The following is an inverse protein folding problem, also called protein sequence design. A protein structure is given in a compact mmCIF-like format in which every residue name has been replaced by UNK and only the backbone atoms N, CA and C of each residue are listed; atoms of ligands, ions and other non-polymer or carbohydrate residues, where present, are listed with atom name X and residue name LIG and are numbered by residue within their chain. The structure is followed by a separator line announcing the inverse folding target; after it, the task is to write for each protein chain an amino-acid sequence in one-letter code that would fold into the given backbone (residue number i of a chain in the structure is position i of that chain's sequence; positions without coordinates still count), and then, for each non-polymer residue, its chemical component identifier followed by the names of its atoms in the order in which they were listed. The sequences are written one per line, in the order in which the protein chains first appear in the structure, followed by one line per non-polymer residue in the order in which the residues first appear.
data_IF_883545484433
#
_entry.id   IF_883545484433
#
_cell.length_a   1.000
_cell.length_b   1.000
_cell.length_c   1.000
_cell.angle_alpha   90.00
_cell.angle_beta   90.00
_cell.angle_gamma   90.00
#
_symmetry.space_group_name_H-M   'P 1'
#
loop_
_entity.id
_entity.type
_entity.pdbx_description
1 polymer ?
#
# COMPACT_ATOMS: atom_id res chain seq x y z
N UNK A 1 -4.33 -46.04 -38.89
CA UNK A 1 -5.17 -45.25 -39.54
C UNK A 1 -4.69 -44.03 -39.90
N UNK A 2 -4.60 -42.81 -41.16
CA UNK A 2 -3.66 -41.67 -41.19
C UNK A 2 -5.08 -40.45 -41.69
N UNK A 3 -3.99 -39.50 -41.55
CA UNK A 3 -4.92 -38.35 -41.83
C UNK A 3 -5.95 -37.81 -40.71
N UNK A 4 -5.78 -35.98 -40.80
CA UNK A 4 -5.15 -35.06 -40.97
C UNK A 4 -5.80 -33.89 -40.61
N UNK A 5 -4.99 -32.53 -39.93
CA UNK A 5 -5.45 -31.51 -40.08
C UNK A 5 -6.61 -31.00 -40.03
N UNK A 6 -7.15 -30.06 -39.48
CA UNK A 6 -8.02 -28.51 -40.21
C UNK A 6 -7.81 -27.29 -39.18
N UNK A 7 -6.61 -26.48 -39.71
CA UNK A 7 -6.73 -25.01 -38.84
C UNK A 7 -7.90 -24.33 -39.90
N UNK A 8 -8.73 -23.34 -39.18
CA UNK A 8 -9.67 -22.41 -39.88
C UNK A 8 -9.42 -21.28 -39.01
N UNK A 9 -8.81 -19.92 -39.33
CA UNK A 9 -8.38 -18.75 -39.18
C UNK A 9 -9.91 -18.28 -40.18
N UNK A 10 -10.43 -17.45 -39.16
CA UNK A 10 -11.73 -16.36 -40.14
C UNK A 10 -11.45 -15.56 -38.64
N UNK A 11 -12.08 -14.36 -39.54
CA UNK A 11 -11.45 -13.46 -40.56
C UNK A 11 -12.06 -11.84 -39.81
N UNK A 12 -10.59 -10.92 -40.34
CA UNK A 12 -10.49 -9.45 -39.90
C UNK A 12 -11.82 -8.81 -40.60
N UNK A 13 -12.48 -8.02 -40.01
CA UNK A 13 -13.13 -7.17 -40.06
C UNK A 13 -13.13 -6.05 -39.49
N UNK A 14 -12.24 -5.02 -39.86
CA UNK A 14 -12.75 -3.62 -39.28
C UNK A 14 -13.70 -3.23 -40.21
N UNK A 15 -14.67 -2.23 -39.31
CA UNK A 15 -15.50 -1.59 -39.30
C UNK A 15 -15.04 -0.01 -38.60
N UNK A 16 -15.23 1.03 -38.91
CA UNK A 16 -14.91 2.08 -38.73
C UNK A 16 -16.29 3.16 -38.83
N UNK A 17 -16.77 3.93 -37.88
CA UNK A 17 -17.69 5.01 -37.49
C UNK A 17 -17.28 6.26 -36.46
N UNK A 18 -17.03 6.96 -36.82
CA UNK A 18 -17.03 8.05 -36.06
C UNK A 18 -18.39 8.99 -35.85
N UNK A 19 -18.48 9.61 -34.49
CA UNK A 19 -19.40 10.51 -34.40
C UNK A 19 -19.22 11.27 -33.36
N UNK A 20 -18.56 12.33 -32.91
CA UNK A 20 -18.46 12.84 -32.69
C UNK A 20 -19.16 14.10 -32.29
N UNK A 21 -20.27 14.73 -31.17
CA UNK A 21 -21.08 15.87 -31.59
C UNK A 21 -20.18 16.86 -31.33
N UNK A 22 -19.82 18.11 -32.27
CA UNK A 22 -19.48 19.45 -32.34
C UNK A 22 -19.59 19.86 -30.97
N UNK A 23 -19.46 20.23 -29.69
CA UNK A 23 -20.17 21.41 -29.02
C UNK A 23 -18.89 22.54 -29.06
N UNK A 24 -19.29 23.53 -30.22
CA UNK A 24 -18.78 24.92 -30.05
C UNK A 24 -19.70 25.66 -29.19
N UNK A 25 -19.54 26.05 -28.34
CA UNK A 25 -19.87 27.85 -27.48
C UNK A 25 -18.95 28.26 -26.26
N UNK A 26 -18.28 29.05 -26.51
CA UNK A 26 -18.17 29.85 -25.41
C UNK A 26 -18.79 30.74 -24.41
N UNK A 27 -18.11 30.41 -23.75
CA UNK A 27 -18.60 31.39 -22.23
C UNK A 27 -17.49 32.32 -21.58
N UNK A 28 -17.75 33.22 -21.28
CA UNK A 28 -16.97 34.17 -21.03
C UNK A 28 -16.29 34.24 -19.59
N UNK A 29 -14.92 34.57 -19.34
CA UNK A 29 -14.10 35.12 -17.78
C UNK A 29 -14.90 35.60 -17.39
N UNK A 30 -15.75 35.24 -16.07
CA UNK A 30 -15.82 36.00 -15.19
C UNK A 30 -14.61 35.74 -13.84
N UNK A 31 -13.96 37.05 -14.14
CA UNK A 31 -13.12 37.56 -12.80
C UNK A 31 -14.07 38.45 -12.37
N UNK A 32 -13.97 38.38 -10.99
CA UNK A 32 -14.48 39.63 -10.50
C UNK A 32 -15.13 39.03 -8.90
N UNK A 33 -14.22 38.79 -7.81
CA UNK A 33 -15.09 38.94 -6.40
C UNK A 33 -14.05 38.43 -5.18
N UNK A 34 -12.92 38.25 -5.26
CA UNK A 34 -11.86 37.74 -3.74
C UNK A 34 -10.95 39.02 -3.76
N UNK A 35 -11.81 40.24 -3.31
CA UNK A 35 -11.36 41.31 -1.99
C UNK A 35 -11.85 41.35 -0.69
N UNK A 36 -12.06 40.75 0.28
CA UNK A 36 -11.98 41.54 1.24
C UNK A 36 -12.45 40.31 2.77
N UNK A 37 -11.38 40.51 3.62
CA UNK A 37 -11.48 39.43 4.46
C UNK A 37 -9.61 38.78 4.96
N UNK A 38 -8.55 39.04 5.87
CA UNK A 38 -9.14 39.20 7.55
C UNK A 38 -7.75 39.79 7.30
N UNK A 39 -7.86 40.85 8.63
CA UNK A 39 -6.56 41.42 9.27
C UNK A 39 -5.02 40.84 9.62
N UNK A 40 -4.42 41.63 10.05
CA UNK A 40 -2.94 41.64 11.33
C UNK A 40 -3.95 40.50 12.00
N UNK A 41 -3.57 38.88 11.91
CA UNK A 41 -3.43 38.37 13.36
C UNK A 41 -2.15 37.96 13.95
N UNK A 42 -2.06 38.61 14.84
CA UNK A 42 -0.95 38.00 15.63
C UNK A 42 -0.08 37.25 15.23
N UNK A 43 1.21 37.62 14.78
CA UNK A 43 3.02 36.96 15.11
C UNK A 43 2.62 36.53 16.36
N UNK A 44 1.69 35.17 16.93
CA UNK A 44 2.01 34.32 17.75
C UNK A 44 3.22 33.21 17.06
N UNK A 45 4.16 32.94 17.92
CA UNK A 45 4.74 31.74 17.19
C UNK A 45 4.07 30.37 17.16
N UNK A 46 3.65 30.36 16.32
CA UNK A 46 2.59 28.52 16.41
C UNK A 46 3.89 28.27 16.96
N UNK A 47 4.01 27.49 18.11
CA UNK A 47 3.98 26.52 19.05
C UNK A 47 2.93 25.11 18.30
N UNK A 48 4.43 24.42 17.45
CA UNK A 48 3.49 23.07 17.13
C UNK A 48 3.52 22.18 18.40
N UNK A 49 1.97 22.55 18.86
CA UNK A 49 1.08 21.67 19.87
C UNK A 49 1.07 20.22 19.47
N UNK A 50 1.80 19.16 18.74
CA UNK A 50 1.31 18.22 17.87
C UNK A 50 2.97 17.49 18.19
N UNK A 51 3.45 17.37 19.33
CA UNK A 51 4.45 16.22 19.69
C UNK A 51 2.85 15.25 20.06
N UNK A 52 2.36 14.53 19.15
CA UNK A 52 1.93 13.27 19.20
C UNK A 52 3.08 12.65 18.87
N UNK A 53 3.81 11.89 19.93
CA UNK A 53 4.25 10.48 19.96
C UNK A 53 3.18 9.60 18.98
N UNK A 54 3.38 9.44 17.87
CA UNK A 54 2.70 8.29 16.70
C UNK A 54 2.96 7.16 17.42
N UNK A 55 2.69 6.49 18.21
CA UNK A 55 2.46 4.68 18.79
C UNK A 55 2.45 4.33 17.76
N UNK A 56 4.04 3.62 16.64
CA UNK A 56 4.00 2.97 16.05
C UNK A 56 3.82 1.34 16.46
N UNK A 57 2.40 0.76 15.61
CA UNK A 57 1.96 -0.73 16.27
C UNK A 57 2.97 -1.43 15.94
N UNK A 58 3.10 -2.42 16.43
CA UNK A 58 4.63 -3.68 16.65
C UNK A 58 3.89 -4.43 15.13
N UNK A 59 3.14 -4.34 14.83
CA UNK A 59 2.89 -4.60 13.57
C UNK A 59 3.31 -4.18 12.19
N UNK A 60 2.96 -2.83 12.27
CA UNK A 60 3.87 -2.05 11.41
C UNK A 60 5.19 -2.64 10.68
N UNK A 61 5.35 -2.28 9.25
CA UNK A 61 6.36 -2.38 9.02
C UNK A 61 7.68 -1.45 9.21
N UNK A 62 8.79 -1.52 9.36
CA UNK A 62 9.98 -0.98 9.87
C UNK A 62 10.41 0.04 8.41
N UNK A 63 10.34 -0.97 7.76
CA UNK A 63 10.97 -0.54 5.90
C UNK A 63 10.37 -1.70 4.96
N UNK A 64 10.66 -1.34 3.83
CA UNK A 64 9.76 -2.10 2.97
C UNK A 64 10.27 -4.23 3.02
N UNK A 65 12.00 -4.25 3.00
CA UNK A 65 11.72 -5.85 3.09
C UNK A 65 11.28 -6.21 4.85
N UNK A 66 11.21 -5.30 5.52
CA UNK A 66 10.35 -6.15 6.70
C UNK A 66 8.35 -6.00 6.14
N UNK A 67 8.09 -5.29 5.49
CA UNK A 67 6.49 -5.31 4.99
C UNK A 67 6.63 -7.04 4.43
N UNK A 68 7.52 -7.03 3.15
CA UNK A 68 7.40 -8.35 2.57
C UNK A 68 7.62 -9.47 3.27
N UNK A 69 8.17 -9.26 4.89
CA UNK A 69 8.66 -10.48 5.38
C UNK A 69 7.04 -10.57 6.48
N UNK A 70 6.51 -9.19 7.01
CA UNK A 70 5.31 -9.19 7.86
C UNK A 70 4.01 -10.13 6.60
N UNK A 71 4.22 -9.27 5.48
CA UNK A 71 3.16 -10.11 5.04
C UNK A 71 2.92 -11.61 4.62
N UNK A 72 4.09 -11.91 4.31
CA UNK A 72 4.31 -13.51 4.19
C UNK A 72 4.50 -14.29 5.46
N UNK A 73 4.39 -13.98 6.66
CA UNK A 73 4.31 -14.00 7.96
C UNK A 73 2.69 -14.84 8.10
N UNK A 74 2.05 -13.41 7.89
CA UNK A 74 0.61 -13.54 7.91
C UNK A 74 -0.36 -14.71 6.89
N UNK A 75 0.24 -14.57 6.05
CA UNK A 75 0.01 -15.85 5.02
C UNK A 75 0.03 -17.11 5.57
N UNK A 76 1.44 -17.45 5.95
CA UNK A 76 1.66 -18.63 6.67
C UNK A 76 0.57 -19.05 8.03
N UNK A 77 0.30 -17.66 8.74
CA UNK A 77 -0.56 -17.77 10.03
C UNK A 77 -2.31 -18.51 9.25
N UNK A 78 -2.27 -17.32 8.25
CA UNK A 78 -3.88 -18.13 7.73
C UNK A 78 -3.57 -19.78 7.15
N UNK A 79 -2.67 -20.24 5.99
CA UNK A 79 -2.39 -21.26 6.07
C UNK A 79 -2.24 -22.60 6.75
N UNK A 80 -1.84 -22.17 8.18
CA UNK A 80 -1.63 -22.91 9.12
C UNK A 80 -2.73 -22.58 10.38
N UNK A 81 -3.57 -21.65 10.51
CA UNK A 81 -4.79 -21.30 11.73
C UNK A 81 -3.98 -21.22 13.33
N UNK A 82 -2.43 -21.08 12.82
CA UNK A 82 -1.50 -20.64 14.37
C UNK A 82 -1.37 -19.26 13.85
N UNK A 83 -2.34 -18.41 14.91
CA UNK A 83 -1.39 -17.31 15.28
C UNK A 83 -0.96 -16.74 16.68
N UNK A 84 0.48 -16.83 16.43
CA UNK A 84 1.17 -16.80 17.28
C UNK A 84 0.56 -16.31 18.75
N UNK A 85 1.00 -17.34 19.88
CA UNK A 85 0.50 -16.54 21.16
C UNK A 85 1.25 -14.94 21.30
N UNK A 86 0.48 -14.33 21.91
CA UNK A 86 1.21 -13.01 21.77
C UNK A 86 1.13 -12.96 23.48
N UNK A 87 2.42 -13.51 24.03
CA UNK A 87 2.93 -13.83 25.32
C UNK A 87 2.52 -12.10 25.59
N UNK A 88 1.92 -11.76 26.45
CA UNK A 88 1.84 -10.93 27.34
C UNK A 88 3.03 -10.74 28.54
N UNK A 89 3.82 -10.08 28.27
CA UNK A 89 4.46 -9.69 29.26
C UNK A 89 3.73 -9.09 30.56
N UNK A 90 3.55 -9.60 31.11
CA UNK A 90 2.77 -9.47 32.41
C UNK A 90 3.89 -8.54 32.98
N UNK A 91 3.30 -7.17 32.37
CA UNK A 91 3.42 -5.81 33.35
C UNK A 91 3.14 -5.47 34.30
N UNK A 92 2.76 -6.30 35.43
CA UNK A 92 1.93 -6.00 36.85
C UNK A 92 2.72 -4.40 37.21
N UNK A 93 2.42 -3.35 36.63
CA UNK A 93 2.17 -1.98 37.54
C UNK A 93 1.07 -1.56 37.12
N UNK A 94 0.27 -1.20 38.19
CA UNK A 94 -1.17 -0.46 38.15
C UNK A 94 -0.87 1.12 37.84
N UNK A 95 -1.55 1.20 36.75
CA UNK A 95 -2.33 2.65 36.45
C UNK A 95 -3.77 2.36 36.31
N UNK A 96 -4.63 2.69 37.42
CA UNK A 96 -6.31 2.92 36.75
C UNK A 96 -5.86 4.69 35.58
N UNK A 97 -6.55 4.37 34.84
CA UNK A 97 -6.68 5.61 33.94
C UNK A 97 -7.44 4.84 32.57
N UNK A 98 -9.13 4.79 32.82
CA UNK A 98 -10.01 4.80 31.65
C UNK A 98 -9.51 3.52 30.76
N UNK A 99 -10.42 2.72 30.77
CA UNK A 99 -10.69 1.38 30.19
C UNK A 99 -11.17 1.99 28.47
N UNK A 100 -9.94 2.17 27.85
CA UNK A 100 -10.49 1.30 26.00
C UNK A 100 -9.18 0.27 25.71
N UNK A 101 -9.13 -0.40 26.33
CA UNK A 101 -8.09 -1.48 25.80
C UNK A 101 -8.86 -2.45 25.16
N UNK A 102 -8.85 -2.02 23.70
CA UNK A 102 -9.17 -2.80 22.60
C UNK A 102 -7.66 -3.51 22.18
N UNK A 103 -7.68 -4.76 23.35
CA UNK A 103 -6.64 -6.19 22.98
C UNK A 103 -7.84 -6.56 21.90
N UNK A 104 -7.58 -5.47 20.36
CA UNK A 104 -8.53 -5.92 19.11
C UNK A 104 -7.53 -7.23 18.53
N UNK A 105 -7.45 -8.25 18.83
CA UNK A 105 -7.26 -9.20 18.11
C UNK A 105 -7.06 -9.32 17.03
N UNK A 106 -5.96 -8.84 16.09
CA UNK A 106 -6.00 -8.71 14.49
C UNK A 106 -6.06 -9.96 13.76
N UNK A 107 -6.85 -9.48 12.85
CA UNK A 107 -7.31 -11.15 11.99
C UNK A 107 -6.31 -10.81 11.22
N UNK A 108 -5.50 -12.05 10.80
CA UNK A 108 -4.74 -11.69 9.86
C UNK A 108 -5.28 -11.23 8.51
N UNK A 109 -5.80 -11.55 7.39
CA UNK A 109 -6.70 -10.91 6.27
C UNK A 109 -6.44 -9.39 6.66
N UNK A 110 -6.98 -9.22 8.14
CA UNK A 110 -7.12 -7.76 7.74
C UNK A 110 -5.39 -6.75 7.52
N UNK A 111 -4.54 -7.73 8.99
CA UNK A 111 -3.51 -6.98 8.72
C UNK A 111 -2.61 -7.00 7.45
N UNK A 112 -2.91 -8.04 6.96
CA UNK A 112 -2.42 -8.17 5.13
C UNK A 112 -2.69 -6.88 4.61
N UNK A 113 -4.36 -6.16 4.76
CA UNK A 113 -4.77 -5.40 3.69
C UNK A 113 -4.04 -4.24 4.29
N UNK A 114 -3.73 -4.04 5.81
CA UNK A 114 -3.14 -2.84 6.37
C UNK A 114 -1.71 -2.18 6.06
N UNK A 115 -1.08 -3.54 6.09
CA UNK A 115 0.60 -3.97 5.61
C UNK A 115 0.42 -3.66 4.14
N UNK A 116 -0.47 -4.17 2.90
CA UNK A 116 -0.30 -3.56 1.55
C UNK A 116 -0.65 -2.33 1.28
N UNK A 117 -1.63 -1.95 2.09
CA UNK A 117 -1.61 0.02 2.39
C UNK A 117 -0.35 0.63 2.88
N UNK A 118 0.09 0.09 3.45
CA UNK A 118 1.49 0.99 4.37
C UNK A 118 2.49 0.99 2.63
N UNK A 119 2.87 -0.16 2.21
CA UNK A 119 4.07 -0.08 1.46
C UNK A 119 4.25 0.82 0.58
N UNK A 120 3.66 1.67 0.08
CA UNK A 120 3.59 2.86 -0.89
C UNK A 120 3.72 3.97 -0.25
N UNK A 121 3.73 4.20 1.33
CA UNK A 121 4.10 5.08 2.16
C UNK A 121 5.77 4.70 2.69
N UNK A 122 5.80 4.04 2.74
CA UNK A 122 7.23 2.96 3.34
C UNK A 122 8.25 3.30 2.00
N UNK A 123 7.98 2.91 0.97
CA UNK A 123 8.58 3.14 -0.53
C UNK A 123 8.73 4.76 -0.56
N UNK A 124 7.74 5.49 -0.27
CA UNK A 124 7.76 6.89 -0.87
C UNK A 124 8.85 7.84 0.61
N UNK A 125 9.01 7.11 1.51
CA UNK A 125 9.81 7.86 2.56
C UNK A 125 11.61 7.42 2.78
N UNK A 126 11.67 6.50 1.84
CA UNK A 126 12.82 6.52 0.76
C UNK A 126 13.74 7.27 0.31
N UNK A 127 15.05 7.15 -0.29
CA UNK A 127 15.55 7.97 -1.10
C UNK A 127 15.35 6.87 -2.83
N UNK A 128 14.41 6.29 -3.09
CA UNK A 128 14.38 5.78 -4.42
C UNK A 128 13.65 6.40 -5.58
N UNK A 129 13.73 6.03 -6.52
CA UNK A 129 13.91 6.92 -7.57
C UNK A 129 12.40 6.66 -7.83
N UNK A 130 11.18 7.65 -8.43
CA UNK A 130 10.07 7.08 -8.57
C UNK A 130 9.82 5.96 -9.45
N UNK A 131 10.59 6.52 -10.74
CA UNK A 131 10.38 4.70 -11.22
C UNK A 131 10.42 3.57 -10.47
N UNK A 132 11.41 3.56 -9.64
CA UNK A 132 11.79 2.39 -8.98
C UNK A 132 10.46 2.14 -7.74
N UNK A 133 10.02 3.21 -7.02
CA UNK A 133 8.88 3.38 -6.36
C UNK A 133 7.51 3.28 -6.50
N UNK A 134 7.57 3.76 -7.89
CA UNK A 134 5.65 4.41 -8.61
C UNK A 134 5.21 2.43 -8.78
N UNK A 135 6.04 1.60 -9.29
CA UNK A 135 5.59 0.21 -9.71
C UNK A 135 4.64 -0.57 -8.46
N UNK A 136 5.63 -0.25 -6.89
CA UNK A 136 5.04 -0.77 -5.61
C UNK A 136 3.45 -0.10 -5.54
N UNK A 137 3.56 1.24 -5.65
CA UNK A 137 1.94 1.82 -5.42
C UNK A 137 1.35 1.47 -6.56
N UNK A 138 1.51 1.50 -7.73
CA UNK A 138 0.16 0.73 -8.24
C UNK A 138 -0.09 -0.83 -8.32
N UNK A 139 1.05 -1.55 -7.89
CA UNK A 139 0.88 -3.15 -7.63
C UNK A 139 -0.11 -2.94 -5.57
N UNK A 140 0.11 -2.25 -4.97
CA UNK A 140 -0.32 -2.20 -4.16
C UNK A 140 -1.94 -1.60 -3.90
N UNK A 141 -2.42 -0.76 -4.71
CA UNK A 141 -3.35 -0.32 -5.40
C UNK A 141 -4.13 -0.85 -5.72
N UNK A 142 -4.18 -1.87 -6.62
CA UNK A 142 -4.39 -3.36 -7.80
C UNK A 142 -4.82 -4.27 -6.72
N UNK A 143 -4.08 -4.35 -6.22
CA UNK A 143 -3.86 -5.73 -5.02
C UNK A 143 -5.07 -5.15 -3.80
N UNK A 144 -5.11 -4.25 -3.06
CA UNK A 144 -6.19 -3.61 -2.59
C UNK A 144 -7.71 -3.45 -2.81
N UNK A 145 -7.68 -3.38 -4.26
CA UNK A 145 -8.82 -3.67 -4.78
C UNK A 145 -9.05 -5.40 -4.96
N UNK A 146 -8.63 -6.13 -5.40
CA UNK A 146 -8.84 -7.48 -5.48
C UNK A 146 -8.68 -8.33 -3.82
N UNK A 147 -8.46 -7.31 -3.26
CA UNK A 147 -8.72 -8.07 -1.82
C UNK A 147 -9.61 -7.58 -1.21
N UNK A 148 -10.16 -6.41 -1.31
CA UNK A 148 -12.24 -5.93 -0.95
C UNK A 148 -12.49 -6.63 -1.91
N UNK A 149 -12.60 -7.08 -2.77
CA UNK A 149 -13.63 -8.21 -3.62
C UNK A 149 -13.55 -9.25 -3.76
N UNK A 150 -12.41 -9.66 -2.86
CA UNK A 150 -13.11 -11.27 -2.37
C UNK A 150 -13.78 -11.74 -1.04
N UNK A 151 -15.10 -11.57 -1.66
CA UNK A 151 -15.92 -11.81 -0.15
C UNK A 151 -15.94 -12.77 0.68
N UNK A 152 -15.20 -13.87 0.44
CA UNK A 152 -14.85 -15.15 1.05
C UNK A 152 -13.50 -16.00 1.21
N UNK A 153 -12.79 -15.23 1.83
CA UNK A 153 -11.30 -14.93 2.34
C UNK A 153 -10.37 -14.66 1.42
N UNK A 154 -8.93 -14.63 1.76
CA UNK A 154 -8.09 -14.61 0.66
C UNK A 154 -7.96 -16.19 -0.12
N UNK A 155 -8.35 -15.23 -1.68
CA UNK A 155 -8.35 -16.16 -2.47
C UNK A 155 -7.22 -17.02 -3.38
N UNK A 156 -7.02 -18.35 -4.28
CA UNK A 156 -5.80 -18.12 -4.78
C UNK A 156 -4.90 -17.81 -5.34
N UNK A 157 -5.75 -16.46 -6.74
CA UNK A 157 -5.44 -15.98 -7.17
C UNK A 157 -4.70 -14.86 -5.70
N UNK A 158 -5.67 -14.31 -4.75
CA UNK A 158 -4.97 -13.20 -4.20
C UNK A 158 -3.44 -13.54 -3.72
N UNK A 159 -3.55 -14.89 -3.04
CA UNK A 159 -2.15 -15.10 -2.65
C UNK A 159 -1.19 -14.79 -3.64
N UNK A 160 -1.40 -15.35 -4.87
CA UNK A 160 -0.14 -15.37 -5.94
C UNK A 160 -0.16 -14.26 -6.08
N UNK A 161 -1.12 -13.03 -6.11
CA UNK A 161 -0.81 -11.40 -6.24
C UNK A 161 0.10 -11.15 -5.10
N UNK A 162 -0.03 -11.86 -3.77
CA UNK A 162 0.43 -11.03 -2.61
C UNK A 162 1.94 -11.84 -2.82
N UNK A 163 2.49 -12.88 -3.17
CA UNK A 163 3.58 -13.41 -3.38
C UNK A 163 4.23 -12.44 -4.49
N UNK A 164 3.62 -12.44 -5.50
CA UNK A 164 4.08 -11.29 -6.91
C UNK A 164 4.92 -10.14 -5.87
N UNK A 165 3.38 -9.44 -5.17
CA UNK A 165 3.53 -8.06 -4.70
C UNK A 165 5.46 -8.23 -3.87
N UNK A 166 5.25 -9.19 -2.52
CA UNK A 166 6.37 -9.31 -2.01
C UNK A 166 7.72 -9.61 -2.91
N UNK A 167 7.80 -10.10 -3.73
CA UNK A 167 8.83 -9.89 -5.23
C UNK A 167 9.50 -8.97 -5.55
N UNK A 168 7.98 -7.97 -5.95
CA UNK A 168 8.22 -6.81 -6.27
C UNK A 168 9.22 -5.68 -4.90
N UNK A 169 8.64 -6.29 -3.96
CA UNK A 169 9.11 -5.33 -2.72
C UNK A 169 10.64 -5.98 -2.49
N UNK A 170 10.81 -6.89 -2.55
CA UNK A 170 12.65 -7.75 -2.26
C UNK A 170 13.25 -7.01 -3.56
N UNK A 171 12.84 -7.65 -4.73
CA UNK A 171 13.72 -6.58 -5.53
C UNK A 171 13.81 -5.36 -5.30
N UNK A 172 12.71 -4.33 -5.08
CA UNK A 172 12.54 -2.55 -5.06
C UNK A 172 13.92 -2.60 -4.34
N UNK A 173 13.72 -3.22 -2.69
CA UNK A 173 14.47 -2.71 -1.89
C UNK A 173 16.00 -2.96 -1.58
N UNK A 174 16.50 -3.79 -2.88
CA UNK A 174 17.71 -4.14 -3.11
C UNK A 174 18.43 -2.71 -3.84
N UNK A 175 17.78 -1.46 -4.09
CA UNK A 175 18.05 -0.38 -4.93
C UNK A 175 17.87 0.82 -4.04
N UNK A 176 17.65 0.64 -2.70
CA UNK A 176 17.82 2.02 -1.94
C UNK A 176 19.02 2.22 -1.52
N UNK A 177 19.34 3.42 -1.85
CA UNK A 177 20.78 3.68 -1.79
C UNK A 177 21.70 3.44 -0.25
N UNK A 178 20.67 3.67 0.80
CA UNK A 178 21.23 3.78 1.84
C UNK A 178 21.64 2.88 2.79
N UNK A 179 20.63 1.46 1.64
CA UNK A 179 21.16 -0.16 2.14
C UNK A 179 21.89 -0.35 0.57
N UNK A 180 22.43 0.42 0.13
CA UNK A 180 23.68 -0.04 -0.86
C UNK A 180 25.08 0.82 -0.05
N UNK A 181 25.08 2.02 0.13
CA UNK A 181 25.85 1.97 1.52
C UNK A 181 26.49 1.57 2.72
N UNK A 182 25.38 0.91 3.19
CA UNK A 182 25.90 0.28 4.47
C UNK A 182 26.36 -1.44 4.27
N UNK A 183 26.39 -1.72 2.67
CA UNK A 183 26.62 -2.79 2.56
C UNK A 183 28.57 -2.67 2.22
N UNK A 184 28.38 -1.54 1.72
CA UNK A 184 30.26 -1.15 1.12
C UNK A 184 31.06 -1.09 2.17
N UNK A 185 30.41 -0.50 3.10
CA UNK A 185 31.16 0.32 4.71
C UNK A 185 31.62 -1.23 5.22
N UNK A 186 30.95 -2.52 5.31
CA UNK A 186 31.16 -3.51 5.69
C UNK A 186 32.39 -4.59 5.59
N UNK A 187 32.82 -4.04 4.05
CA UNK A 187 34.12 -4.97 3.57
C UNK A 187 35.39 -4.37 3.87
N UNK A 188 36.28 -5.22 5.18
CA UNK A 188 37.45 -4.90 5.50
C UNK A 188 38.66 -4.80 4.59
#
# INVERSE_FOLDING_TARGET
MKSSRSVSRQDFRISAAHSMPKLLASSATLLVGLIFGCGPQDDAPKASHFEHDHIVASHWPSDLADAAVKIRERLVWIDTGEVPEHHAEDDDDHHDHDEHDHDEKHDPETEIFDLVSWVPEVAADTNLSEADWLPLYHAAESLMVNLRAANEGLSSENRSQLESFCQLIDETSKKIPERIASLQVTSP
#
